data_IF_140774788970
#
_entry.id   IF_140774788970
#
_cell.length_a   1.000
_cell.length_b   1.000
_cell.length_c   1.000
_cell.angle_alpha   90.00
_cell.angle_beta   90.00
_cell.angle_gamma   90.00
#
_symmetry.space_group_name_H-M   'P 1'
#
loop_
_entity.id
_entity.type
_entity.pdbx_description
1 polymer ?
#
# COMPACT_ATOMS: atom_id res chain seq x y z
N UNK A 1 -1.47 24.87 4.48
CA UNK A 1 -0.61 23.77 4.71
C UNK A 1 -0.43 23.24 5.80
N UNK A 2 -0.62 24.09 7.12
CA UNK A 2 -0.02 23.78 8.44
C UNK A 2 -1.07 22.76 9.57
N UNK A 3 -2.39 22.68 9.01
CA UNK A 3 -3.55 21.75 9.80
C UNK A 3 -3.01 20.59 9.42
N UNK A 4 -2.36 19.76 9.09
CA UNK A 4 -2.42 18.06 8.64
C UNK A 4 -0.96 18.02 9.53
N UNK A 5 0.15 19.06 9.65
CA UNK A 5 1.21 18.38 10.61
C UNK A 5 0.75 19.01 11.40
N UNK A 6 -0.09 19.89 11.93
CA UNK A 6 -0.38 19.95 13.72
C UNK A 6 -0.84 18.67 14.01
N UNK A 7 -1.65 18.19 13.01
CA UNK A 7 -2.79 17.56 13.73
C UNK A 7 -1.87 16.08 13.89
N UNK A 8 -0.82 15.39 13.22
CA UNK A 8 -0.22 14.58 12.67
C UNK A 8 1.07 14.65 14.29
N UNK A 9 1.74 15.75 14.07
CA UNK A 9 2.55 15.94 15.07
C UNK A 9 1.72 15.73 16.79
N UNK A 10 0.25 15.27 17.06
CA UNK A 10 -0.16 15.99 18.24
C UNK A 10 -0.78 14.13 18.43
N UNK A 11 -0.67 13.11 17.71
CA UNK A 11 -0.95 11.81 17.62
C UNK A 11 0.24 10.96 18.33
N UNK A 12 0.26 10.25 19.34
CA UNK A 12 1.04 9.14 19.76
C UNK A 12 1.33 8.48 18.57
N UNK A 13 3.17 8.68 18.32
CA UNK A 13 2.96 7.18 17.00
C UNK A 13 4.25 6.84 17.53
N UNK A 14 4.37 5.44 16.88
CA UNK A 14 5.56 4.57 17.06
C UNK A 14 7.17 5.27 17.14
N UNK A 15 7.45 4.70 18.35
CA UNK A 15 9.18 4.96 18.18
C UNK A 15 9.81 4.36 16.91
N UNK A 16 9.35 3.88 15.90
CA UNK A 16 10.00 3.35 14.87
C UNK A 16 9.07 4.07 13.41
N UNK A 17 8.59 5.21 14.31
CA UNK A 17 7.89 5.69 12.83
C UNK A 17 9.45 6.76 12.41
N UNK A 18 9.89 6.27 10.84
CA UNK A 18 10.58 7.29 10.13
C UNK A 18 10.37 8.39 9.90
N UNK A 19 11.60 9.62 10.02
CA UNK A 19 11.29 10.74 9.58
C UNK A 19 10.77 11.14 7.81
N UNK A 20 9.52 12.71 8.32
CA UNK A 20 8.74 12.79 7.17
C UNK A 20 9.54 12.40 5.56
N UNK A 21 11.02 12.87 5.41
CA UNK A 21 11.40 12.69 4.32
C UNK A 21 11.51 11.24 3.66
N UNK A 22 11.49 9.82 4.56
CA UNK A 22 11.92 8.78 4.03
C UNK A 22 10.41 8.64 3.10
N UNK A 23 8.96 8.79 4.25
CA UNK A 23 8.04 8.24 3.11
C UNK A 23 8.12 9.52 1.88
N UNK A 24 8.83 10.66 1.44
CA UNK A 24 8.96 11.02 0.55
C UNK A 24 9.99 10.44 -0.90
N UNK A 25 10.86 9.65 -0.34
CA UNK A 25 12.00 9.20 -0.92
C UNK A 25 11.56 7.52 -1.37
N UNK A 26 10.62 6.68 -0.01
CA UNK A 26 10.44 5.61 -0.54
C UNK A 26 9.34 5.27 -1.52
N UNK A 27 8.29 5.86 -1.74
CA UNK A 27 6.79 6.06 -2.50
C UNK A 27 7.69 6.00 -3.82
N UNK A 28 8.22 7.25 -4.60
CA UNK A 28 8.64 6.95 -5.71
C UNK A 28 9.41 5.98 -6.03
N UNK A 29 10.17 5.55 -5.44
CA UNK A 29 11.51 4.06 -5.14
C UNK A 29 10.02 2.77 -5.64
N UNK A 30 9.19 3.03 -4.86
CA UNK A 30 8.03 2.04 -4.97
C UNK A 30 7.36 1.66 -6.06
N UNK A 31 7.20 3.07 -6.60
CA UNK A 31 6.29 3.39 -8.16
C UNK A 31 6.73 3.03 -9.42
N UNK A 32 8.36 3.09 -9.23
CA UNK A 32 9.04 2.63 -10.45
C UNK A 32 9.06 1.37 -10.29
N UNK A 33 9.17 0.38 -9.00
CA UNK A 33 9.35 -0.88 -9.44
C UNK A 33 8.25 -1.72 -9.42
N UNK A 34 7.08 -1.24 -8.88
CA UNK A 34 5.77 -1.56 -9.57
C UNK A 34 5.03 -1.16 -10.72
N UNK A 35 5.82 -0.11 -11.26
CA UNK A 35 5.93 0.35 -12.97
C UNK A 35 6.97 -1.04 -13.85
N UNK A 36 7.81 -1.22 -13.37
CA UNK A 36 8.97 -1.91 -14.28
C UNK A 36 8.10 -3.61 -13.82
N UNK A 37 7.75 -3.94 -12.56
CA UNK A 37 7.59 -5.77 -12.44
C UNK A 37 6.13 -5.46 -13.36
N UNK A 38 5.15 -4.66 -13.37
CA UNK A 38 3.87 -4.40 -14.25
C UNK A 38 4.45 -4.95 -15.65
N UNK A 39 5.17 -4.21 -16.50
CA UNK A 39 5.37 -4.02 -17.72
C UNK A 39 6.27 -5.49 -17.98
N UNK A 40 7.05 -6.03 -17.29
CA UNK A 40 7.42 -7.00 -17.54
C UNK A 40 6.27 -8.09 -17.15
N UNK A 41 5.15 -8.79 -16.51
CA UNK A 41 4.89 -9.08 -16.48
C UNK A 41 3.59 -8.99 -17.55
N UNK A 42 3.22 -8.12 -17.94
CA UNK A 42 2.34 -7.41 -19.69
C UNK A 42 3.23 -8.17 -20.81
N UNK A 43 4.29 -8.08 -20.73
CA UNK A 43 5.62 -8.42 -21.89
C UNK A 43 5.58 -10.22 -21.89
N UNK A 44 5.12 -10.63 -20.79
CA UNK A 44 5.46 -12.30 -20.81
C UNK A 44 4.26 -13.12 -21.65
N UNK A 45 4.85 -13.63 -22.24
CA UNK A 45 4.38 -14.54 -22.95
C UNK A 45 2.98 -15.74 -22.35
N UNK A 46 3.07 -16.15 -21.21
CA UNK A 46 2.06 -16.13 -20.51
C UNK A 46 1.28 -15.57 -20.10
N UNK A 47 1.28 -14.04 -19.49
CA UNK A 47 0.23 -12.98 -19.54
C UNK A 47 -1.10 -12.85 -21.34
N UNK A 48 0.22 -12.80 -22.30
CA UNK A 48 -0.27 -12.86 -23.68
C UNK A 48 -1.52 -14.08 -23.46
N UNK A 49 -0.84 -15.31 -23.46
CA UNK A 49 -1.81 -16.76 -23.70
C UNK A 49 -3.20 -16.43 -22.78
N UNK A 50 -2.93 -16.28 -21.15
CA UNK A 50 -4.18 -16.02 -20.29
C UNK A 50 -4.64 -14.38 -20.58
N UNK A 51 -4.33 -13.79 -21.96
CA UNK A 51 -5.65 -12.46 -21.79
C UNK A 51 -7.03 -12.58 -22.39
N UNK A 52 -7.71 -11.49 -21.74
CA UNK A 52 -8.50 -11.54 -21.68
C UNK A 52 -9.20 -10.02 -22.60
N UNK A 53 -10.04 -10.88 -23.71
CA UNK A 53 -10.01 -10.12 -25.08
C UNK A 53 -9.15 -8.97 -25.22
N UNK A 54 -7.99 -9.95 -26.22
CA UNK A 54 -6.84 -9.63 -26.85
C UNK A 54 -6.33 -8.20 -25.70
N UNK A 55 -6.66 -8.31 -24.58
CA UNK A 55 -6.50 -7.46 -23.32
C UNK A 55 -4.90 -7.72 -22.31
N UNK A 56 -4.86 -7.04 -21.41
CA UNK A 56 -3.64 -7.72 -20.30
C UNK A 56 -4.04 -8.82 -19.55
N UNK A 57 -3.30 -9.45 -19.00
CA UNK A 57 -4.01 -11.03 -18.06
C UNK A 57 -4.59 -10.17 -16.60
N UNK A 58 -5.88 -11.10 -16.25
CA UNK A 58 -6.61 -10.61 -15.37
C UNK A 58 -5.85 -10.59 -13.74
N UNK A 59 -4.13 -10.63 -13.75
CA UNK A 59 -3.30 -10.03 -12.95
C UNK A 59 -2.88 -8.74 -12.60
N UNK A 60 -2.86 -8.18 -13.91
CA UNK A 60 -2.55 -6.60 -14.34
C UNK A 60 -3.96 -6.10 -14.19
N UNK A 61 -5.49 -6.66 -13.91
CA UNK A 61 -6.50 -5.54 -13.48
C UNK A 61 -6.24 -5.55 -11.65
N UNK A 62 -5.96 -6.73 -11.46
CA UNK A 62 -5.68 -6.11 -9.70
C UNK A 62 -5.30 -5.35 -9.38
N UNK A 63 -3.78 -5.50 -9.88
CA UNK A 63 -2.90 -4.28 -10.02
C UNK A 63 -3.64 -2.64 -10.11
N UNK A 64 -4.91 -2.57 -11.04
CA UNK A 64 -5.29 -1.48 -11.43
C UNK A 64 -6.34 -1.32 -10.26
N UNK A 65 -7.09 -2.21 -9.69
CA UNK A 65 -7.82 -2.14 -8.47
C UNK A 65 -6.95 -1.55 -7.39
N UNK A 66 -5.90 -2.43 -7.36
CA UNK A 66 -5.11 -1.92 -6.11
C UNK A 66 -4.66 -0.50 -6.25
N UNK A 67 -4.32 0.20 -6.88
CA UNK A 67 -3.74 1.65 -7.24
C UNK A 67 -5.56 2.51 -6.32
N UNK A 68 -6.32 2.06 -6.70
CA UNK A 68 -7.46 2.95 -6.01
C UNK A 68 -7.72 2.99 -4.34
N UNK A 69 -7.26 1.70 -4.17
CA UNK A 69 -7.14 1.05 -2.67
C UNK A 69 -5.79 2.15 -2.01
N UNK A 70 -4.59 2.12 -3.13
CA UNK A 70 -3.18 2.81 -2.54
C UNK A 70 -3.47 4.61 -2.34
N UNK A 71 -4.62 4.77 -3.45
CA UNK A 71 -4.92 6.40 -3.18
C UNK A 71 -6.28 6.84 -2.33
N UNK A 72 -6.83 6.16 -2.12
CA UNK A 72 -8.27 5.77 -1.03
C UNK A 72 -7.62 6.21 0.46
N UNK A 73 -6.35 5.42 0.94
CA UNK A 73 -5.56 5.12 1.87
C UNK A 73 -5.02 6.41 2.48
N UNK A 74 -4.46 7.65 0.94
CA UNK A 74 -3.82 8.60 1.72
C UNK A 74 -5.22 9.78 1.92
N UNK A 75 -5.95 9.43 1.09
CA UNK A 75 -7.58 10.36 1.27
C UNK A 75 -8.10 10.29 2.74
N UNK A 76 -8.65 8.88 3.22
CA UNK A 76 -8.93 8.34 4.25
C UNK A 76 -8.28 8.86 5.65
N UNK A 77 -6.76 8.75 5.29
CA UNK A 77 -5.96 8.96 6.92
C UNK A 77 -5.77 10.59 7.16
N UNK A 78 -5.99 11.45 5.33
CA UNK A 78 -4.71 12.58 5.76
C UNK A 78 -6.14 13.78 5.99
N UNK A 79 -7.47 13.52 4.87
CA UNK A 79 -8.20 14.42 5.14
C UNK A 79 -9.44 13.88 6.03
N UNK A 80 -9.89 12.81 5.99
CA UNK A 80 -11.09 12.50 7.02
C UNK A 80 -10.70 12.18 8.41
N UNK A 81 -9.06 12.08 8.43
CA UNK A 81 -8.53 12.11 10.05
C UNK A 81 -9.26 10.77 10.58
N UNK A 82 -9.52 9.73 10.16
CA UNK A 82 -10.02 8.11 10.26
C UNK A 82 -9.13 6.94 9.75
N UNK A 83 -7.89 7.23 11.06
CA UNK A 83 -6.76 6.09 10.76
C UNK A 83 -7.02 4.79 10.97
N UNK A 84 -8.66 4.68 11.64
CA UNK A 84 -9.46 3.00 11.62
C UNK A 84 -9.99 2.87 10.44
N UNK A 85 -10.54 3.61 9.70
CA UNK A 85 -10.69 3.81 8.47
C UNK A 85 -9.65 3.04 7.67
N UNK A 86 -8.43 3.65 7.38
CA UNK A 86 -7.72 3.81 6.81
C UNK A 86 -6.55 2.39 7.26
N UNK A 87 -7.08 2.10 8.41
CA UNK A 87 -6.45 1.08 8.56
C UNK A 87 -7.49 -0.58 7.79
N UNK A 88 -8.75 -0.44 7.74
CA UNK A 88 -9.21 -1.66 6.84
C UNK A 88 -8.75 -1.59 5.66
N UNK A 89 -8.86 -0.23 4.83
CA UNK A 89 -8.17 0.22 3.68
C UNK A 89 -6.84 -1.01 3.17
N UNK A 90 -6.00 0.02 4.30
CA UNK A 90 -4.39 -0.74 4.10
C UNK A 90 -4.28 -2.37 3.88
N UNK A 91 -5.45 -2.76 5.00
CA UNK A 91 -5.66 -4.39 5.19
C UNK A 91 -5.92 -4.81 3.40
N UNK A 92 -6.98 -4.26 3.12
CA UNK A 92 -7.31 -4.82 1.97
C UNK A 92 -6.46 -4.48 0.80
N UNK A 93 -5.59 -3.60 0.93
CA UNK A 93 -4.86 -3.27 0.03
C UNK A 93 -3.43 -4.50 0.17
N UNK A 94 -3.14 -4.48 1.15
CA UNK A 94 -2.41 -5.67 1.49
C UNK A 94 -2.71 -7.11 0.92
N UNK A 95 -4.31 -7.27 0.99
CA UNK A 95 -4.22 -8.80 0.33
C UNK A 95 -4.27 -8.76 -1.61
N UNK A 96 -4.11 -7.34 -1.57
CA UNK A 96 -4.08 -7.42 -3.36
C UNK A 96 -2.67 -7.55 -3.63
N UNK A 97 -1.71 -6.75 -2.56
CA UNK A 97 -0.56 -6.31 -2.84
C UNK A 97 0.59 -8.39 -3.10
N UNK A 98 -0.19 -8.90 -1.76
CA UNK A 98 0.03 -10.31 -1.73
C UNK A 98 -0.51 -10.85 -3.22
N UNK A 99 -1.78 -11.24 -3.32
CA UNK A 99 -1.99 -12.11 -4.57
C UNK A 99 -1.74 -11.34 -5.69
N UNK A 100 -1.15 -9.93 -6.18
CA UNK A 100 -0.20 -9.68 -7.16
C UNK A 100 1.39 -9.74 -7.40
N UNK A 101 1.37 -9.79 -6.22
CA UNK A 101 3.14 -10.63 -5.91
C UNK A 101 2.99 -12.05 -6.12
N UNK A 102 2.02 -12.89 -5.77
CA UNK A 102 1.71 -14.19 -5.88
C UNK A 102 1.89 -15.04 -7.66
N UNK A 103 0.82 -14.02 -7.86
CA UNK A 103 0.41 -13.71 -9.42
C UNK A 103 1.31 -13.41 -10.01
N UNK A 104 1.95 -12.50 -10.14
CA UNK A 104 3.28 -11.51 -10.84
C UNK A 104 4.55 -13.02 -10.74
N UNK A 105 4.70 -13.47 -9.81
CA UNK A 105 5.83 -15.16 -9.64
C UNK A 105 5.14 -16.14 -10.13
N UNK A 106 3.75 -15.99 -10.83
CA UNK A 106 4.05 -17.12 -11.55
C UNK A 106 4.15 -17.01 -13.19
N UNK A 107 4.01 -15.75 -13.53
CA UNK A 107 4.49 -15.37 -15.03
C UNK A 107 5.94 -14.90 -15.45
N UNK A 108 6.26 -14.24 -14.29
CA UNK A 108 7.98 -13.59 -14.23
C UNK A 108 8.51 -13.86 -12.43
N UNK A 109 9.64 -14.24 -12.39
CA UNK A 109 9.54 -14.47 -10.70
C UNK A 109 10.23 -13.36 -10.68
N UNK A 110 11.18 -12.26 -11.79
CA UNK A 110 11.65 -11.41 -11.22
C UNK A 110 10.69 -10.39 -11.26
N UNK A 111 9.68 -10.15 -12.19
CA UNK A 111 8.80 -9.54 -11.50
C UNK A 111 7.78 -9.31 -10.50
N UNK A 112 7.48 -10.76 -9.49
CA UNK A 112 7.01 -10.62 -8.17
C UNK A 112 8.43 -10.85 -7.17
N UNK A 113 9.65 -11.00 -7.61
CA UNK A 113 11.05 -10.16 -6.17
C UNK A 113 10.48 -8.33 -6.32
N UNK A 114 10.19 -7.63 -7.78
CA UNK A 114 10.63 -6.51 -7.57
C UNK A 114 9.74 -5.99 -7.00
N UNK A 115 8.54 -6.46 -6.79
CA UNK A 115 7.04 -6.57 -6.27
C UNK A 115 7.42 -6.31 -4.36
N UNK A 116 7.87 -7.14 -3.86
CA UNK A 116 8.23 -7.64 -2.47
C UNK A 116 8.71 -6.58 -1.92
N UNK A 117 9.19 -5.62 -2.23
CA UNK A 117 9.55 -4.23 -1.29
C UNK A 117 8.83 -3.24 -1.24
N UNK A 118 7.54 -3.74 -2.42
CA UNK A 118 6.35 -2.50 -1.99
C UNK A 118 5.17 -3.63 -0.72
N UNK A 119 5.49 -5.02 -0.84
CA UNK A 119 4.32 -5.85 0.05
C UNK A 119 5.45 -5.40 1.47
N UNK A 120 6.36 -5.63 1.68
CA UNK A 120 7.23 -4.90 3.57
C UNK A 120 6.98 -3.31 3.41
N UNK A 121 6.96 -2.70 3.11
CA UNK A 121 6.72 -1.62 3.22
C UNK A 121 5.13 -1.62 3.65
N UNK A 122 3.97 -2.05 2.69
CA UNK A 122 2.93 -1.81 3.08
C UNK A 122 2.64 -2.63 4.45
N UNK A 123 3.25 -3.63 4.82
CA UNK A 123 3.46 -3.98 6.06
C UNK A 123 4.01 -3.23 7.35
N UNK A 124 4.74 -2.69 6.69
CA UNK A 124 5.09 -1.58 8.00
C UNK A 124 4.76 -0.53 8.10
N UNK A 125 3.74 -0.33 6.75
CA UNK A 125 2.72 1.23 7.79
C UNK A 125 1.90 0.40 7.88
N UNK A 126 1.51 -0.82 8.13
CA UNK A 126 -0.21 -1.34 8.46
C UNK A 126 0.88 -1.21 10.06
N UNK A 127 1.62 -1.65 10.55
CA UNK A 127 2.41 -1.55 11.64
C UNK A 127 1.95 0.17 12.66
N UNK A 128 2.22 0.62 11.75
CA UNK A 128 2.57 2.52 11.99
C UNK A 128 0.93 2.55 12.09
N UNK A 129 -0.19 2.65 11.68
CA UNK A 129 -1.39 2.76 11.20
C UNK A 129 -2.15 2.06 12.76
N UNK A 130 -1.75 0.98 12.68
CA UNK A 130 -2.38 0.03 14.28
C UNK A 130 -2.08 0.45 15.38
N UNK A 131 -0.68 1.02 15.31
CA UNK A 131 -0.32 1.48 16.51
C UNK A 131 -1.17 2.64 16.68
N UNK A 132 -1.26 3.88 16.35
CA UNK A 132 -2.30 4.93 16.28
C UNK A 132 -3.62 4.65 16.77
N UNK A 133 -3.81 3.20 16.10
CA UNK A 133 -5.17 3.14 16.60
C UNK A 133 -5.58 2.69 17.76
N UNK A 134 -5.21 1.88 18.51
CA UNK A 134 -4.43 1.28 19.16
C UNK A 134 -4.33 2.16 20.58
N UNK A 135 -3.75 2.84 20.51
CA UNK A 135 -3.65 4.13 21.35
C UNK A 135 -4.33 5.40 21.58
N UNK A 136 -5.40 5.85 20.40
CA UNK A 136 -6.62 6.39 20.13
C UNK A 136 -7.32 5.48 21.05
N UNK A 137 -7.59 4.51 20.80
CA UNK A 137 -8.73 3.92 21.59
C UNK A 137 -8.68 3.41 22.95
N UNK A 138 -7.33 3.24 23.70
CA UNK A 138 -6.78 3.09 24.96
C UNK A 138 -7.16 4.52 25.59
N UNK A 139 -6.95 5.63 24.95
CA UNK A 139 -7.32 7.18 25.14
C UNK A 139 -8.43 6.99 25.05
N UNK A 140 -9.43 6.83 24.68
CA UNK A 140 -11.07 6.96 24.83
C UNK A 140 -11.60 6.17 26.03
N UNK A 141 -10.96 5.19 26.22
CA UNK A 141 -11.90 4.39 27.36
C UNK A 141 -11.27 5.01 28.40
N UNK A 142 -9.79 5.71 28.69
CA UNK A 142 -9.68 6.38 29.92
C UNK A 142 -10.58 7.50 30.04
N UNK A 143 -11.32 8.19 29.29
CA UNK A 143 -12.50 9.57 29.30
C UNK A 143 -13.43 9.52 29.80
N UNK A 144 -14.02 8.22 29.67
CA UNK A 144 -15.19 7.72 30.00
C UNK A 144 -15.23 7.45 31.36
#
# INVERSE_FOLDING_TARGET
MTANKKWYTSLNKSPLTPPSWVFGLVWPILYVLMFISTVRVWKSDKCIQNSIWNGPCKIVYFFLIHLIFNFSWTYLFFRLKRPDLALVDLTIMILFVITITIGYMKYDLLAGILFLPYLIWSLFALYLNSYIVLHRALNKEKTQ
#
